data_IF_969921004171
#
_entry.id   IF_969921004171
#
_cell.length_a   1.000
_cell.length_b   1.000
_cell.length_c   1.000
_cell.angle_alpha   90.00
_cell.angle_beta   90.00
_cell.angle_gamma   90.00
#
_symmetry.space_group_name_H-M   'P 1'
#
loop_
_entity.id
_entity.type
_entity.pdbx_description
1 polymer ?
#
# COMPACT_ATOMS: atom_id res chain seq x y z
N UNK A 1 -19.07 -23.28 -21.86
CA UNK A 1 -19.90 -24.18 -22.15
C UNK A 1 -19.02 -25.16 -23.57
N UNK A 2 -18.42 -24.95 -24.37
CA UNK A 2 -17.91 -25.80 -25.26
C UNK A 2 -16.64 -26.52 -24.97
N UNK A 3 -15.81 -26.56 -23.55
CA UNK A 3 -14.47 -27.16 -23.46
C UNK A 3 -14.62 -28.56 -22.66
N UNK A 4 -16.36 -28.67 -22.45
CA UNK A 4 -16.94 -30.27 -21.39
C UNK A 4 -16.89 -31.09 -22.77
N UNK A 5 -17.40 -31.05 -24.07
CA UNK A 5 -17.43 -32.11 -24.49
C UNK A 5 -16.59 -32.84 -25.37
N UNK A 6 -15.23 -32.47 -24.85
CA UNK A 6 -13.62 -33.26 -25.51
C UNK A 6 -13.52 -34.26 -24.83
N UNK A 7 -14.37 -34.36 -23.54
CA UNK A 7 -13.94 -35.64 -22.44
C UNK A 7 -14.49 -36.94 -22.72
N UNK A 8 -15.61 -37.05 -23.73
CA UNK A 8 -16.06 -38.44 -23.73
C UNK A 8 -15.31 -39.01 -25.12
N UNK A 9 -14.52 -40.46 -24.39
CA UNK A 9 -14.17 -41.25 -25.95
C UNK A 9 -12.75 -41.11 -26.38
N UNK A 10 -11.73 -41.83 -25.43
CA UNK A 10 -10.68 -41.88 -25.81
C UNK A 10 -10.30 -43.38 -24.80
N UNK A 11 -10.21 -44.58 -25.10
CA UNK A 11 -10.07 -45.61 -24.04
C UNK A 11 -8.73 -46.60 -24.88
N UNK A 12 -7.98 -46.93 -24.15
CA UNK A 12 -6.42 -46.73 -24.23
C UNK A 12 -5.57 -46.56 -23.88
N UNK A 13 -4.67 -47.83 -22.51
CA UNK A 13 -3.74 -47.82 -21.89
C UNK A 13 -2.65 -47.07 -22.00
N UNK A 14 -2.36 -45.80 -22.60
CA UNK A 14 -0.98 -44.78 -22.39
C UNK A 14 -1.55 -43.44 -21.68
N UNK A 15 -2.86 -43.09 -21.06
CA UNK A 15 -3.43 -42.13 -20.71
C UNK A 15 -2.95 -41.22 -19.66
N UNK A 16 -1.48 -41.83 -18.65
CA UNK A 16 -1.53 -41.60 -17.33
C UNK A 16 -0.71 -39.61 -17.46
N UNK A 17 0.12 -39.57 -18.07
CA UNK A 17 1.28 -37.98 -18.89
C UNK A 17 -0.27 -37.19 -19.35
N UNK A 18 -0.84 -37.73 -20.48
CA UNK A 18 -1.11 -36.80 -20.67
C UNK A 18 -2.51 -36.39 -20.31
N UNK A 19 -3.53 -37.33 -19.36
CA UNK A 19 -4.05 -36.73 -18.31
C UNK A 19 -3.83 -35.67 -17.76
N UNK A 20 -2.63 -35.33 -17.08
CA UNK A 20 -1.75 -34.48 -16.03
C UNK A 20 -1.68 -33.45 -16.89
N UNK A 21 -1.24 -32.93 -17.98
CA UNK A 21 -1.05 -31.96 -18.69
C UNK A 21 -2.00 -31.64 -19.21
N UNK A 22 -3.03 -32.19 -19.56
CA UNK A 22 -4.48 -31.53 -19.95
C UNK A 22 -5.34 -30.96 -18.56
N UNK A 23 -4.91 -31.73 -17.35
CA UNK A 23 -5.33 -31.14 -16.32
C UNK A 23 -4.54 -29.60 -16.16
N UNK A 24 -3.74 -29.69 -16.36
CA UNK A 24 -2.69 -28.30 -16.00
C UNK A 24 -3.20 -27.35 -17.12
N UNK A 25 -3.50 -27.48 -18.51
CA UNK A 25 -3.94 -26.65 -19.45
C UNK A 25 -5.27 -26.53 -19.12
N UNK A 26 -6.19 -27.27 -18.67
CA UNK A 26 -7.49 -27.15 -18.31
C UNK A 26 -7.27 -26.28 -16.80
N UNK A 27 -6.42 -26.34 -15.72
CA UNK A 27 -6.57 -25.31 -14.90
C UNK A 27 -6.19 -24.19 -14.92
N UNK A 28 -4.77 -24.16 -16.19
CA UNK A 28 -4.52 -22.70 -16.83
C UNK A 28 -5.04 -22.08 -17.41
N UNK A 29 -6.03 -22.64 -18.59
CA UNK A 29 -7.13 -21.79 -19.06
C UNK A 29 -8.16 -21.39 -18.23
N UNK A 30 -8.58 -22.34 -17.03
CA UNK A 30 -9.45 -21.63 -16.26
C UNK A 30 -9.07 -20.60 -15.39
N UNK A 31 -8.11 -20.26 -15.27
CA UNK A 31 -7.51 -19.29 -14.19
C UNK A 31 -7.25 -18.05 -15.66
N UNK A 32 -7.05 -18.29 -16.80
CA UNK A 32 -6.67 -17.61 -17.76
C UNK A 32 -8.03 -16.53 -17.98
N UNK A 33 -9.32 -17.68 -18.07
CA UNK A 33 -10.53 -17.29 -18.33
C UNK A 33 -11.17 -16.53 -16.87
N UNK A 34 -10.56 -16.62 -15.83
CA UNK A 34 -11.17 -15.70 -14.53
C UNK A 34 -10.47 -14.30 -14.21
N UNK A 35 -8.97 -14.03 -15.07
CA UNK A 35 -8.50 -12.97 -15.36
C UNK A 35 -8.59 -12.03 -16.28
N UNK A 36 -9.90 -12.44 -17.40
CA UNK A 36 -9.69 -11.19 -18.48
C UNK A 36 -11.36 -11.50 -18.59
N UNK A 37 -11.65 -10.38 -18.88
CA UNK A 37 -12.99 -10.22 -19.33
C UNK A 37 -14.07 -10.48 -20.75
N UNK A 38 -15.06 -10.52 -20.83
CA UNK A 38 -16.00 -11.34 -21.76
C UNK A 38 -15.71 -11.07 -23.33
N UNK A 39 -14.91 -10.28 -23.54
CA UNK A 39 -14.28 -9.12 -24.84
C UNK A 39 -12.45 -9.87 -24.52
N UNK A 40 -12.19 -10.68 -23.80
CA UNK A 40 -11.16 -11.44 -23.63
C UNK A 40 -9.97 -10.34 -23.47
N UNK A 41 -10.18 -9.23 -22.40
CA UNK A 41 -9.29 -8.08 -21.84
C UNK A 41 -8.47 -8.58 -20.43
N UNK A 42 -7.37 -8.55 -20.77
CA UNK A 42 -6.56 -8.94 -18.95
C UNK A 42 -7.37 -7.71 -18.12
N UNK A 43 -7.66 -8.20 -16.96
CA UNK A 43 -7.91 -7.18 -16.02
C UNK A 43 -6.66 -6.66 -15.40
N UNK A 44 -6.21 -5.48 -15.03
CA UNK A 44 -4.86 -5.29 -14.00
C UNK A 44 -5.15 -4.62 -13.14
N UNK A 45 -4.29 -4.34 -11.91
CA UNK A 45 -4.62 -3.79 -10.62
C UNK A 45 -3.27 -3.17 -10.32
N UNK A 46 -3.32 -2.24 -10.30
CA UNK A 46 -1.81 -1.89 -10.24
C UNK A 46 -1.94 -0.22 -8.87
N UNK A 47 -1.77 -0.57 -7.55
CA UNK A 47 -1.37 0.23 -6.39
C UNK A 47 -0.10 1.15 -6.38
N UNK A 48 -0.39 2.36 -6.66
CA UNK A 48 1.03 3.00 -6.91
C UNK A 48 1.62 3.65 -5.90
N UNK A 49 2.16 2.78 -4.59
CA UNK A 49 2.40 3.50 -3.15
C UNK A 49 4.21 3.96 -3.71
N UNK A 50 4.22 5.23 -2.60
CA UNK A 50 4.99 5.72 -2.64
C UNK A 50 6.34 5.46 -2.33
N UNK A 51 6.60 3.83 -1.94
CA UNK A 51 7.60 3.52 -1.12
C UNK A 51 7.44 2.03 -2.00
N UNK A 52 6.03 1.51 -2.45
CA UNK A 52 6.57 0.19 -3.31
C UNK A 52 5.36 0.00 -4.31
N UNK A 53 5.14 -0.08 -5.79
CA UNK A 53 4.60 -0.73 -6.75
C UNK A 53 3.91 -1.87 -6.37
N UNK A 54 2.61 -2.33 -5.90
CA UNK A 54 2.40 -3.63 -5.94
C UNK A 54 1.00 -3.71 -7.05
N UNK A 55 1.68 -4.92 -7.92
CA UNK A 55 0.24 -5.17 -9.70
C UNK A 55 0.12 -6.53 -9.77
N UNK A 56 -0.72 -6.76 -10.27
CA UNK A 56 -1.52 -7.71 -10.44
C UNK A 56 -2.60 -7.75 -11.08
N UNK A 57 -3.79 -8.88 -10.95
CA UNK A 57 -4.63 -9.34 -11.94
C UNK A 57 -5.63 -9.15 -10.93
N UNK A 58 -6.88 -9.10 -10.90
CA UNK A 58 -8.30 -8.85 -10.88
C UNK A 58 -8.61 -10.21 -10.53
N UNK A 59 -9.03 -10.47 -9.36
CA UNK A 59 -9.61 -11.57 -8.33
C UNK A 59 -8.42 -12.63 -7.75
N UNK A 60 -6.87 -11.61 -7.85
CA UNK A 60 -5.76 -12.07 -6.69
C UNK A 60 -5.66 -11.88 -6.02
N UNK A 61 -5.51 -13.04 -4.95
CA UNK A 61 -5.71 -13.22 -3.40
C UNK A 61 -4.48 -12.02 -3.23
N UNK A 62 -3.52 -12.30 -3.77
CA UNK A 62 -1.28 -11.66 -3.74
C UNK A 62 -1.47 -10.75 -4.82
N UNK A 63 -0.83 -9.91 -4.59
CA UNK A 63 0.00 -8.87 -5.59
C UNK A 63 0.89 -10.03 -6.46
N UNK A 64 1.02 -9.97 -7.67
CA UNK A 64 1.53 -10.75 -8.36
C UNK A 64 3.24 -9.92 -8.01
N UNK A 65 3.50 -9.16 -8.25
CA UNK A 65 4.53 -8.42 -8.25
C UNK A 65 4.89 -7.36 -7.07
N UNK A 66 5.76 -6.71 -5.98
CA UNK A 66 5.63 -5.75 -5.13
C UNK A 66 6.70 -5.16 -5.66
N UNK A 67 7.72 -4.38 -5.89
CA UNK A 67 8.69 -3.87 -5.67
C UNK A 67 8.68 -2.24 -5.69
N UNK A 68 9.94 -1.62 -5.43
CA UNK A 68 10.83 -0.48 -4.75
C UNK A 68 9.99 0.54 -5.98
N UNK A 69 9.35 1.84 -5.73
CA UNK A 69 9.23 2.92 -6.60
C UNK A 69 10.17 3.78 -6.57
N UNK A 70 11.00 3.46 -7.39
CA UNK A 70 12.50 4.12 -7.62
C UNK A 70 13.16 3.91 -8.87
N UNK A 71 13.98 4.86 -9.34
CA UNK A 71 14.11 4.68 -10.40
C UNK A 71 15.65 5.36 -10.17
N UNK A 72 17.04 4.44 -11.01
CA UNK A 72 17.59 4.84 -10.02
C UNK A 72 19.14 5.17 -11.59
N UNK A 73 20.08 5.70 -11.48
CA UNK A 73 20.73 6.83 -12.89
C UNK A 73 22.17 6.18 -12.45
N UNK A 74 23.14 5.51 -13.13
CA UNK A 74 24.47 5.55 -12.88
C UNK A 74 25.25 6.68 -12.72
N UNK A 75 26.18 6.53 -11.54
CA UNK A 75 26.89 8.28 -11.05
C UNK A 75 27.73 7.69 -12.17
N UNK A 76 28.45 6.71 -12.54
CA UNK A 76 29.30 6.72 -13.44
C UNK A 76 29.28 5.95 -14.85
N UNK A 77 29.31 6.53 -16.14
CA UNK A 77 28.93 5.86 -16.90
C UNK A 77 30.07 4.74 -17.49
N UNK A 78 29.98 3.67 -16.74
CA UNK A 78 31.01 2.46 -17.07
C UNK A 78 29.52 1.32 -16.88
N UNK A 79 29.54 0.84 -18.42
CA UNK A 79 28.70 -0.85 -18.63
C UNK A 79 29.72 -2.27 -17.60
N UNK A 80 29.48 -1.66 -16.52
CA UNK A 80 29.87 -2.87 -15.57
C UNK A 80 28.95 -3.76 -14.79
N UNK A 81 29.19 -5.22 -15.60
CA UNK A 81 28.06 -5.80 -14.68
C UNK A 81 28.99 -6.21 -13.17
N UNK A 82 27.90 -5.80 -12.37
CA UNK A 82 28.17 -6.40 -10.89
C UNK A 82 27.06 -7.65 -10.48
N UNK A 83 27.81 -8.58 -10.38
CA UNK A 83 27.19 -10.00 -10.04
C UNK A 83 26.67 -10.44 -11.48
N UNK A 84 25.27 -10.91 -11.14
CA UNK A 84 24.16 -11.15 -12.38
C UNK A 84 23.59 -9.92 -12.92
N UNK A 85 23.83 -8.92 -12.73
CA UNK A 85 22.83 -7.60 -13.36
C UNK A 85 23.86 -6.42 -14.02
N UNK A 86 23.53 -6.51 -15.70
CA UNK A 86 24.02 -5.71 -16.01
C UNK A 86 23.47 -3.95 -16.00
N UNK A 87 24.39 -3.57 -15.42
CA UNK A 87 24.24 -1.62 -15.43
C UNK A 87 24.00 -0.80 -16.61
N UNK A 88 22.62 -0.74 -17.11
CA UNK A 88 21.95 -0.22 -17.68
C UNK A 88 21.96 1.45 -17.56
N UNK A 89 21.75 2.32 -18.12
CA UNK A 89 21.44 3.11 -18.22
C UNK A 89 20.11 4.38 -17.56
N UNK A 90 19.36 3.45 -17.17
CA UNK A 90 18.06 3.26 -16.48
C UNK A 90 18.02 1.93 -15.31
N UNK A 91 17.98 2.59 -14.53
CA UNK A 91 17.70 0.83 -13.59
C UNK A 91 16.16 1.19 -12.72
N UNK A 92 15.53 0.34 -12.42
CA UNK A 92 14.33 0.55 -11.94
C UNK A 92 13.67 -0.66 -10.88
N UNK A 93 12.76 -0.42 -10.00
CA UNK A 93 12.51 -1.51 -9.33
C UNK A 93 13.70 -1.79 -8.27
N UNK A 94 13.87 -3.48 -8.38
CA UNK A 94 14.76 -4.33 -7.65
C UNK A 94 16.05 -4.21 -7.61
N UNK A 95 16.37 -4.19 -9.64
CA UNK A 95 17.43 -3.41 -9.59
C UNK A 95 18.23 -2.55 -9.26
N UNK A 96 17.45 -1.62 -9.26
CA UNK A 96 17.95 -0.04 -8.84
C UNK A 96 18.06 -0.27 -7.09
N UNK A 97 17.51 -0.92 -6.63
CA UNK A 97 17.22 -1.10 -4.86
C UNK A 97 18.80 -1.34 -4.51
N UNK A 98 19.22 -3.04 -5.03
CA UNK A 98 19.94 -3.87 -5.35
C UNK A 98 21.73 -3.30 -5.44
N UNK A 99 21.49 -2.37 -6.59
CA UNK A 99 23.12 -1.35 -7.14
C UNK A 99 22.56 -0.05 -6.45
N UNK A 100 21.98 0.33 -5.56
CA UNK A 100 21.55 1.93 -4.71
C UNK A 100 22.82 2.54 -4.60
N UNK A 101 24.03 1.90 -3.96
CA UNK A 101 25.47 2.54 -3.67
C UNK A 101 26.08 3.26 -4.97
N UNK A 102 25.55 2.43 -6.86
CA UNK A 102 26.08 3.47 -7.41
C UNK A 102 25.61 3.79 -8.43
N UNK A 103 24.38 4.15 -7.63
CA UNK A 103 23.21 5.15 -8.49
C UNK A 103 22.42 6.21 -7.83
N UNK A 104 22.24 7.47 -8.68
CA UNK A 104 21.39 8.33 -8.26
C UNK A 104 20.34 8.30 -8.13
N UNK A 105 19.75 7.81 -7.46
CA UNK A 105 17.87 7.44 -6.84
C UNK A 105 17.07 8.79 -6.89
N UNK A 106 16.02 8.70 -7.58
CA UNK A 106 14.90 9.07 -7.53
C UNK A 106 13.60 8.06 -7.40
N UNK A 107 12.69 9.09 -6.80
CA UNK A 107 11.65 8.42 -6.15
C UNK A 107 10.53 9.64 -6.53
N UNK A 108 9.74 8.98 -7.76
CA UNK A 108 8.65 9.47 -8.75
C UNK A 108 7.50 9.75 -7.90
N UNK A 109 7.33 9.53 -6.80
CA UNK A 109 6.31 9.90 -5.61
C UNK A 109 7.12 10.41 -4.48
N UNK A 110 5.80 11.44 -4.16
CA UNK A 110 6.50 11.86 -2.74
C UNK A 110 5.13 11.61 -2.15
N UNK A 111 5.07 11.23 -0.57
CA UNK A 111 3.98 11.04 -0.03
C UNK A 111 2.49 11.14 -0.57
N UNK A 112 2.81 9.86 -1.63
CA UNK A 112 1.72 9.30 -2.39
C UNK A 112 0.88 10.17 -3.71
N UNK A 113 2.14 11.55 -3.65
CA UNK A 113 1.49 12.42 -4.79
C UNK A 113 3.09 11.94 -5.88
N UNK A 114 2.94 11.90 -7.16
CA UNK A 114 3.80 12.29 -8.43
C UNK A 114 4.09 13.48 -8.34
N UNK A 115 5.20 13.45 -8.02
CA UNK A 115 6.23 14.55 -8.65
C UNK A 115 6.92 14.57 -9.69
N UNK A 116 7.35 13.37 -10.18
CA UNK A 116 8.11 13.62 -11.47
C UNK A 116 7.69 12.51 -12.60
N UNK A 117 6.61 12.58 -13.39
CA UNK A 117 5.95 12.20 -14.57
C UNK A 117 6.73 11.25 -15.54
N UNK A 118 8.17 11.72 -15.49
CA UNK A 118 8.91 11.12 -16.31
C UNK A 118 9.40 9.69 -16.07
N UNK A 119 10.12 10.28 -14.39
CA UNK A 119 10.57 8.98 -13.79
C UNK A 119 8.91 8.14 -13.34
N UNK A 120 7.77 8.23 -13.73
CA UNK A 120 6.49 7.35 -12.91
C UNK A 120 6.08 6.70 -14.09
N UNK A 121 6.73 7.38 -15.59
CA UNK A 121 6.61 6.52 -16.84
C UNK A 121 7.28 5.02 -17.08
N UNK A 122 8.44 5.63 -16.58
CA UNK A 122 9.64 4.48 -16.19
C UNK A 122 9.16 3.17 -15.20
N UNK A 123 8.54 3.63 -14.25
CA UNK A 123 7.79 2.23 -13.51
C UNK A 123 6.82 2.13 -13.85
N UNK A 124 6.15 2.33 -14.67
CA UNK A 124 4.94 2.07 -15.53
C UNK A 124 5.40 0.89 -16.38
N UNK A 125 6.34 1.47 -17.13
CA UNK A 125 7.03 0.36 -18.10
C UNK A 125 8.01 -0.45 -17.58
N UNK A 126 8.23 -0.56 -16.58
CA UNK A 126 8.84 -1.36 -15.69
C UNK A 126 7.62 -2.44 -15.22
N UNK A 127 6.31 -2.03 -14.74
CA UNK A 127 5.64 -2.67 -14.28
C UNK A 127 4.44 -3.56 -15.67
N UNK A 128 4.29 -2.85 -16.76
CA UNK A 128 3.42 -3.50 -17.68
C UNK A 128 4.64 -4.25 -18.62
N UNK A 129 5.77 -3.97 -19.03
CA UNK A 129 6.95 -4.75 -19.52
C UNK A 129 7.66 -6.22 -19.24
N UNK A 130 8.16 -6.70 -19.92
CA UNK A 130 8.66 -8.06 -19.88
C UNK A 130 9.12 -8.42 -18.83
N UNK A 131 10.00 -7.42 -17.66
CA UNK A 131 9.98 -7.69 -16.47
C UNK A 131 8.92 -8.13 -14.97
N UNK A 132 7.96 -7.86 -15.60
CA UNK A 132 7.13 -7.68 -14.16
C UNK A 132 5.69 -8.32 -14.89
N UNK A 133 4.99 -7.39 -15.38
CA UNK A 133 3.51 -8.38 -15.92
C UNK A 133 3.52 -9.08 -17.45
N UNK A 134 4.44 -8.62 -17.96
CA UNK A 134 4.27 -9.25 -19.37
C UNK A 134 3.00 -8.95 -20.30
N UNK A 135 2.57 -8.19 -20.33
CA UNK A 135 1.56 -7.22 -21.08
C UNK A 135 1.08 -6.60 -22.31
N UNK A 136 0.46 -6.63 -23.00
CA UNK A 136 0.29 -5.76 -24.15
C UNK A 136 -0.67 -4.39 -23.66
N UNK A 137 -0.49 -3.66 -22.77
CA UNK A 137 -1.76 -2.62 -22.09
C UNK A 137 -2.94 -2.54 -23.38
N UNK A 138 -2.69 -2.33 -24.65
CA UNK A 138 -3.44 -2.20 -26.02
C UNK A 138 -4.86 -3.07 -25.44
N UNK A 139 -4.31 -4.20 -25.36
CA UNK A 139 -5.42 -5.40 -24.78
C UNK A 139 -6.05 -5.74 -23.17
N UNK A 140 -5.85 -4.47 -22.50
CA UNK A 140 -6.08 -4.95 -21.20
C UNK A 140 -6.88 -3.72 -20.20
N UNK A 141 -7.50 -3.77 -19.62
CA UNK A 141 -8.25 -2.46 -18.49
C UNK A 141 -7.48 -2.61 -17.68
N UNK A 142 -7.08 -1.55 -16.97
CA UNK A 142 -6.51 -1.26 -15.70
C UNK A 142 -6.95 -0.49 -14.83
N UNK A 143 -7.22 -0.88 -13.25
CA UNK A 143 -7.12 -0.23 -12.05
C UNK A 143 -6.34 0.36 -11.61
N UNK A 144 -6.13 1.58 -11.20
CA UNK A 144 -5.34 2.41 -10.66
C UNK A 144 -5.88 2.95 -9.45
N UNK A 145 -4.87 2.68 -8.44
CA UNK A 145 -5.26 3.16 -7.22
C UNK A 145 -4.44 4.63 -6.45
N UNK A 146 -5.29 5.99 -6.18
CA UNK A 146 -5.01 6.92 -5.34
C UNK A 146 -4.77 6.92 -4.37
N UNK A 147 -4.04 7.95 -3.47
CA UNK A 147 -4.53 8.48 -2.63
C UNK A 147 -5.46 9.30 -1.93
N UNK A 148 -6.30 9.97 -0.65
CA UNK A 148 -7.20 10.38 -0.16
C UNK A 148 -6.69 11.94 -0.65
N UNK A 149 -7.73 13.25 -1.19
CA UNK A 149 -7.46 14.52 -1.74
C UNK A 149 -6.30 14.42 -2.75
N UNK A 150 -6.02 13.57 -3.58
CA UNK A 150 -5.24 13.53 -4.86
C UNK A 150 -5.51 14.71 -5.73
N UNK A 151 -4.69 16.06 -6.02
CA UNK A 151 -5.58 16.79 -7.06
C UNK A 151 -5.77 16.48 -8.46
N UNK A 152 -6.92 17.04 -8.71
CA UNK A 152 -7.55 16.56 -10.36
C UNK A 152 -6.68 16.89 -11.29
N UNK A 153 -5.47 17.66 -11.59
CA UNK A 153 -4.35 17.90 -12.44
C UNK A 153 -3.57 16.11 -12.75
N UNK A 154 -3.64 16.06 -11.09
CA UNK A 154 -2.72 14.66 -11.70
C UNK A 154 -3.59 13.77 -11.71
N UNK A 155 -4.62 13.32 -11.37
CA UNK A 155 -5.95 12.70 -11.91
C UNK A 155 -5.85 12.55 -13.40
N UNK A 156 -5.92 13.51 -13.55
CA UNK A 156 -6.22 13.93 -15.22
C UNK A 156 -4.85 13.60 -16.42
N UNK A 157 -4.00 13.66 -15.34
CA UNK A 157 -2.72 13.28 -15.92
C UNK A 157 -2.27 12.17 -16.39
N UNK A 158 -2.51 11.06 -14.95
CA UNK A 158 -2.64 9.58 -14.97
C UNK A 158 -3.06 9.10 -16.18
N UNK A 159 -4.70 9.70 -16.90
CA UNK A 159 -5.73 9.32 -18.02
C UNK A 159 -5.01 9.13 -18.79
N UNK A 160 -4.80 10.64 -18.81
CA UNK A 160 -4.00 11.18 -20.20
C UNK A 160 -2.79 9.94 -20.65
N UNK A 161 -2.07 10.22 -19.53
CA UNK A 161 -0.72 8.61 -19.69
C UNK A 161 -1.23 7.37 -20.26
N UNK A 162 -2.36 6.91 -19.57
CA UNK A 162 -2.53 5.74 -19.53
C UNK A 162 -3.49 5.67 -21.25
N UNK A 163 -4.07 6.08 -21.30
CA UNK A 163 -4.89 6.57 -22.98
C UNK A 163 -3.74 6.56 -24.04
N UNK A 164 -3.31 8.38 -23.62
CA UNK A 164 -2.42 8.10 -24.96
C UNK A 164 -0.68 7.49 -25.24
N UNK A 165 -0.10 7.10 -23.89
CA UNK A 165 1.04 6.44 -23.72
C UNK A 165 1.06 4.87 -24.37
N UNK A 166 0.00 4.51 -22.96
CA UNK A 166 -0.35 2.91 -22.97
C UNK A 166 -1.34 2.34 -23.81
N UNK A 167 -2.32 3.29 -24.11
CA UNK A 167 -3.77 3.39 -25.10
C UNK A 167 -4.35 1.94 -24.39
N UNK A 168 -4.69 1.57 -23.13
CA UNK A 168 -5.37 1.22 -22.50
C UNK A 168 -7.03 1.33 -23.04
N UNK A 169 -7.72 -0.19 -23.05
CA UNK A 169 -8.86 -0.14 -23.37
C UNK A 169 -10.04 0.43 -22.45
N UNK A 170 -9.30 0.29 -21.34
CA UNK A 170 -10.34 0.74 -19.62
C UNK A 170 -9.36 1.15 -18.74
N UNK A 171 -9.70 2.41 -18.25
CA UNK A 171 -8.74 2.98 -17.06
C UNK A 171 -9.87 2.88 -15.85
N UNK A 172 -9.80 2.66 -14.83
CA UNK A 172 -10.83 3.35 -13.97
C UNK A 172 -9.78 3.73 -12.44
N UNK A 173 -10.00 4.71 -11.47
CA UNK A 173 -8.87 5.51 -10.80
C UNK A 173 -9.91 4.95 -9.54
N UNK A 174 -9.19 4.38 -8.42
CA UNK A 174 -9.66 4.29 -7.19
C UNK A 174 -9.10 4.44 -6.01
N UNK A 175 -9.99 5.38 -5.13
CA UNK A 175 -9.66 5.42 -3.59
C UNK A 175 -8.75 4.35 -2.50
N UNK A 176 -7.78 4.77 -2.47
CA UNK A 176 -7.11 3.54 -1.58
C UNK A 176 -8.02 2.79 -0.33
N UNK A 177 -8.41 4.49 0.44
CA UNK A 177 -9.05 3.79 1.67
C UNK A 177 -10.67 3.28 1.29
N UNK A 178 -11.59 4.17 -0.15
CA UNK A 178 -12.57 2.73 -0.15
C UNK A 178 -11.94 1.63 -0.57
N UNK A 179 -11.26 1.11 -1.06
CA UNK A 179 -10.50 0.04 -1.35
C UNK A 179 -10.10 -1.09 -0.51
N UNK A 180 -10.23 -0.35 0.98
CA UNK A 180 -9.93 -0.89 1.85
C UNK A 180 -10.76 -1.20 2.65
N UNK A 181 -11.67 -0.70 2.41
CA UNK A 181 -13.38 -1.19 3.01
C UNK A 181 -13.69 -1.92 2.18
N UNK A 182 -14.15 -1.71 1.10
CA UNK A 182 -15.05 -3.00 0.42
C UNK A 182 -13.90 -4.46 0.11
N UNK A 183 -12.72 -4.28 0.55
CA UNK A 183 -12.19 -5.74 0.71
C UNK A 183 -12.51 -6.23 2.65
N UNK A 184 -13.21 -5.56 3.40
CA UNK A 184 -13.33 -6.13 4.26
C UNK A 184 -15.29 -6.60 4.28
N UNK A 185 -15.87 -6.10 2.70
CA UNK A 185 -17.23 -5.75 2.96
C UNK A 185 -17.56 -5.09 3.70
N UNK A 186 -17.24 -3.47 3.93
CA UNK A 186 -18.04 -2.53 5.12
C UNK A 186 -17.91 -1.52 3.88
N UNK A 187 -19.07 -0.50 3.79
CA UNK A 187 -19.34 0.78 3.09
C UNK A 187 -19.15 1.46 4.06
N UNK A 188 -18.86 1.85 5.07
CA UNK A 188 -18.87 2.94 6.39
C UNK A 188 -18.02 2.09 7.08
N UNK A 189 -16.92 3.56 7.23
CA UNK A 189 -15.95 3.48 8.26
C UNK A 189 -14.97 4.37 8.21
N UNK A 190 -13.96 4.09 9.43
CA UNK A 190 -12.39 4.89 9.00
C UNK A 190 -11.56 4.20 8.91
N UNK A 191 -11.04 4.61 7.68
CA UNK A 191 -9.83 3.64 7.18
C UNK A 191 -8.61 4.25 7.92
N UNK A 192 -7.54 3.87 8.63
CA UNK A 192 -6.03 4.11 9.04
C UNK A 192 -5.35 3.40 7.88
N UNK A 193 -4.39 4.15 6.91
CA UNK A 193 -3.98 3.89 5.76
C UNK A 193 -2.40 4.29 6.07
N UNK A 194 -1.50 3.71 6.44
CA UNK A 194 -0.42 3.92 6.85
C UNK A 194 0.80 3.27 5.91
N UNK A 195 1.19 4.27 5.31
CA UNK A 195 2.13 3.80 3.77
C UNK A 195 3.47 3.71 4.32
N UNK A 196 4.55 4.39 3.24
CA UNK A 196 5.68 4.47 3.44
C UNK A 196 6.53 5.93 3.39
N UNK A 197 5.69 6.87 2.63
CA UNK A 197 5.75 8.56 3.06
C UNK A 197 4.59 9.19 3.98
N UNK A 198 3.18 8.59 3.66
CA UNK A 198 2.09 9.34 4.54
C UNK A 198 1.11 8.36 5.25
N UNK A 199 0.63 8.45 6.14
CA UNK A 199 -0.31 8.39 6.69
C UNK A 199 -1.83 8.94 6.63
N UNK A 200 -2.63 8.41 6.26
CA UNK A 200 -4.38 8.66 6.15
C UNK A 200 -5.14 8.45 6.81
N UNK A 201 -6.15 9.21 7.78
CA UNK A 201 -7.28 8.73 8.15
C UNK A 201 -8.42 9.64 6.83
N UNK A 202 -9.20 8.41 6.89
CA UNK A 202 -10.43 8.56 5.46
C UNK A 202 -11.50 7.90 6.33
N UNK A 203 -12.22 8.83 6.80
CA UNK A 203 -13.65 8.71 6.94
C UNK A 203 -14.58 8.00 5.70
N UNK A 204 -15.28 6.94 5.42
CA UNK A 204 -15.63 6.54 4.32
C UNK A 204 -17.37 6.80 5.20
N UNK A 205 -18.03 7.03 3.89
CA UNK A 205 -19.44 6.24 4.63
C UNK A 205 -21.02 6.31 3.71
N UNK A 206 -20.91 4.94 3.43
CA UNK A 206 -21.74 4.69 2.51
C UNK A 206 -21.45 4.44 1.43
N UNK A 207 -19.72 3.81 1.13
CA UNK A 207 -19.03 3.82 -0.29
C UNK A 207 -18.56 5.06 -0.77
N UNK A 208 -19.34 6.10 -0.07
CA UNK A 208 -18.11 7.54 -0.30
C UNK A 208 -17.15 7.73 0.81
N UNK A 209 -16.14 8.17 0.52
CA UNK A 209 -14.86 9.08 0.94
C UNK A 209 -15.41 10.24 1.13
N UNK A 210 -15.48 10.68 2.83
CA UNK A 210 -15.64 12.29 2.88
C UNK A 210 -14.46 12.68 3.08
N UNK A 211 -14.12 13.84 2.05
CA UNK A 211 -12.66 14.91 1.86
C UNK A 211 -12.82 15.78 2.89
N UNK A 212 -13.75 16.46 2.85
CA UNK A 212 -13.53 17.37 4.24
C UNK A 212 -13.15 16.87 5.86
N UNK A 213 -13.34 15.74 5.72
CA UNK A 213 -12.99 14.92 7.08
C UNK A 213 -11.58 14.31 7.20
N UNK A 214 -11.48 14.09 5.57
CA UNK A 214 -10.10 13.12 5.86
C UNK A 214 -8.71 13.85 5.98
N UNK A 215 -8.36 12.99 7.24
CA UNK A 215 -7.12 14.06 7.76
C UNK A 215 -6.07 13.12 7.27
N UNK A 216 -4.27 14.14 7.07
CA UNK A 216 -3.20 13.60 6.56
C UNK A 216 -2.22 13.50 7.70
N UNK A 217 -1.16 12.69 8.02
CA UNK A 217 0.04 12.88 8.75
C UNK A 217 1.09 12.57 7.99
N UNK A 218 2.19 13.32 8.00
CA UNK A 218 3.60 13.76 7.47
C UNK A 218 4.47 12.80 8.02
N UNK A 219 3.92 11.25 8.57
CA UNK A 219 4.82 10.65 9.27
C UNK A 219 4.35 8.67 8.61
N UNK A 220 5.11 8.48 8.31
CA UNK A 220 4.98 7.14 7.42
C UNK A 220 6.50 6.07 7.89
N UNK A 221 6.30 5.11 7.42
CA UNK A 221 7.66 4.17 7.51
C UNK A 221 9.05 5.09 6.95
N UNK A 222 9.03 5.47 5.97
CA UNK A 222 10.00 6.25 5.97
C UNK A 222 10.63 6.98 6.63
N UNK A 223 9.83 7.74 7.23
CA UNK A 223 10.04 8.62 8.50
C UNK A 223 10.81 7.72 9.90
N UNK A 224 10.34 6.84 10.35
CA UNK A 224 9.81 5.76 11.20
C UNK A 224 11.78 5.29 10.74
N UNK A 225 12.29 4.86 10.04
CA UNK A 225 13.20 4.02 9.31
C UNK A 225 13.94 5.25 9.78
N UNK A 226 14.28 6.24 9.22
CA UNK A 226 15.15 7.51 9.27
C UNK A 226 15.36 7.82 10.83
N UNK A 227 14.36 7.45 11.54
CA UNK A 227 14.61 7.77 13.55
C UNK A 227 15.16 7.23 13.84
N UNK A 228 14.76 5.48 13.47
CA UNK A 228 15.39 4.15 13.99
C UNK A 228 17.23 4.73 13.45
N UNK A 229 17.60 4.80 12.23
CA UNK A 229 18.93 5.17 12.03
C UNK A 229 19.57 6.41 13.08
N UNK A 230 18.65 7.44 13.43
CA UNK A 230 19.27 8.26 14.22
C UNK A 230 19.34 7.39 15.75
N UNK A 231 18.27 6.78 16.30
CA UNK A 231 18.28 5.97 17.58
C UNK A 231 19.68 4.84 17.59
N UNK A 232 19.99 4.16 16.56
CA UNK A 232 21.27 3.53 16.46
C UNK A 232 22.25 4.28 16.30
N UNK A 233 22.73 5.49 16.03
CA UNK A 233 23.72 6.17 16.24
C UNK A 233 24.05 6.84 17.26
N UNK A 234 22.82 7.46 17.79
CA UNK A 234 23.00 7.41 19.63
C UNK A 234 23.33 6.12 20.16
N UNK A 235 23.26 5.26 20.14
CA UNK A 235 23.84 3.66 20.60
C UNK A 235 25.29 3.57 20.18
N UNK A 236 25.49 4.14 19.43
CA UNK A 236 27.26 4.20 18.76
C UNK A 236 27.34 3.10 16.96
N UNK A 237 26.10 2.65 16.91
CA UNK A 237 26.23 2.25 15.44
C UNK A 237 26.18 3.17 14.51
N UNK A 238 27.34 3.54 13.17
CA UNK A 238 27.70 4.72 12.72
C UNK A 238 26.85 4.52 11.27
N UNK A 239 25.50 4.14 11.05
CA UNK A 239 24.59 3.66 9.46
C UNK A 239 24.47 5.12 9.21
N UNK A 240 24.45 5.04 7.91
CA UNK A 240 24.60 6.04 6.74
C UNK A 240 23.23 6.25 6.42
N UNK A 241 22.62 7.51 6.41
CA UNK A 241 20.76 7.98 6.42
C UNK A 241 20.73 7.14 4.73
N UNK A 242 21.32 6.85 3.88
CA UNK A 242 21.38 7.29 2.32
C UNK A 242 21.73 5.39 2.36
N UNK A 243 23.25 5.14 2.23
CA UNK A 243 23.62 3.70 2.08
C UNK A 243 22.65 2.64 2.61
N UNK A 244 23.05 2.60 4.30
CA UNK A 244 22.23 1.65 5.21
C UNK A 244 20.74 1.88 5.03
N UNK A 245 20.02 2.75 4.22
CA UNK A 245 18.83 2.61 4.64
C UNK A 245 18.05 1.30 4.79
N UNK A 246 18.11 0.67 3.72
CA UNK A 246 17.78 -0.10 3.42
C UNK A 246 17.87 -1.61 4.18
N UNK A 247 18.87 -1.83 5.18
CA UNK A 247 19.05 -2.45 6.10
C UNK A 247 18.41 -2.18 6.94
N UNK A 248 18.77 -0.73 7.85
CA UNK A 248 17.44 -0.34 8.72
C UNK A 248 15.96 -0.09 8.47
N UNK A 249 15.59 0.05 6.99
CA UNK A 249 14.11 -0.71 6.87
C UNK A 249 13.89 -2.07 7.00
N UNK A 250 14.77 -3.00 6.70
CA UNK A 250 14.50 -4.44 7.50
C UNK A 250 14.48 -5.03 8.89
N UNK A 251 15.25 -3.97 9.40
CA UNK A 251 16.06 -4.19 11.10
C UNK A 251 14.41 -4.01 11.28
N UNK A 252 14.18 -2.92 11.13
CA UNK A 252 12.74 -2.20 11.35
C UNK A 252 11.72 -3.00 11.43
N UNK A 253 11.21 -3.89 10.16
CA UNK A 253 10.40 -4.67 9.67
C UNK A 253 10.32 -6.09 10.74
N UNK A 254 11.12 -6.14 10.89
CA UNK A 254 11.84 -7.36 12.32
C UNK A 254 11.70 -7.79 13.48
N UNK A 255 12.24 -6.30 14.10
CA UNK A 255 12.78 -6.08 15.14
C UNK A 255 11.31 -4.93 15.85
N UNK A 256 11.09 -3.98 15.44
CA UNK A 256 10.28 -3.10 15.80
C UNK A 256 8.77 -3.48 16.38
N UNK A 257 8.43 -2.59 17.41
CA UNK A 257 6.85 -3.21 17.88
C UNK A 257 6.33 -1.76 18.00
N UNK A 258 4.88 -1.52 18.77
CA UNK A 258 4.61 -0.72 19.55
C UNK A 258 4.73 -0.97 20.75
N UNK A 259 5.00 -0.30 21.65
CA UNK A 259 4.20 -0.38 23.05
C UNK A 259 3.44 0.15 23.40
N UNK A 260 2.49 -0.53 24.23
CA UNK A 260 1.57 -0.84 25.05
C UNK A 260 1.49 0.30 25.80
N UNK A 261 2.02 0.40 26.69
CA UNK A 261 2.42 1.39 27.91
C UNK A 261 3.57 1.88 28.22
N UNK A 262 4.21 3.15 27.44
CA UNK A 262 5.50 3.21 27.28
C UNK A 262 6.62 4.02 28.40
N UNK A 263 5.88 3.98 29.73
CA UNK A 263 6.94 4.25 30.93
C UNK A 263 7.18 2.71 31.08
N UNK A 264 6.22 1.87 31.24
CA UNK A 264 6.41 0.44 31.24
C UNK A 264 7.81 -0.31 30.00
N UNK A 265 7.58 -0.35 29.27
CA UNK A 265 8.44 -0.17 27.74
C UNK A 265 10.08 0.31 28.42
N UNK A 266 9.94 1.69 28.80
CA UNK A 266 11.22 2.31 29.16
C UNK A 266 11.71 1.62 30.53
N UNK A 267 10.81 1.33 31.44
CA UNK A 267 11.55 0.75 32.87
C UNK A 267 12.04 -0.85 32.25
N UNK A 268 11.38 -1.43 31.63
CA UNK A 268 12.11 -2.37 30.76
C UNK A 268 13.35 -2.41 30.05
N UNK A 269 13.22 -1.58 29.21
CA UNK A 269 14.53 -1.03 28.80
C UNK A 269 15.89 -0.58 29.38
N UNK A 270 15.61 -0.08 30.60
CA UNK A 270 16.47 0.30 31.00
C UNK A 270 16.66 -0.35 32.39
N UNK A 271 15.68 -0.84 33.14
CA UNK A 271 16.34 -2.31 34.82
C UNK A 271 16.66 -3.50 33.73
N UNK A 272 15.82 -4.27 32.83
CA UNK A 272 16.36 -5.66 32.24
C UNK A 272 17.07 -5.85 30.94
N UNK A 273 17.64 -6.67 30.48
CA UNK A 273 17.83 -6.83 29.09
C UNK A 273 16.56 -8.24 28.19
N UNK A 274 15.54 -7.88 28.61
CA UNK A 274 14.48 -8.78 28.24
C UNK A 274 14.24 -7.71 26.50
N UNK A 275 14.30 -6.88 26.79
CA UNK A 275 14.17 -6.54 25.51
C UNK A 275 15.32 -6.76 24.52
N UNK A 276 16.33 -7.03 24.50
CA UNK A 276 17.44 -6.87 23.95
C UNK A 276 17.48 -8.12 22.98
N UNK A 277 17.34 -7.51 21.62
CA UNK A 277 16.98 -8.31 20.06
C UNK A 277 18.81 -8.19 19.42
N UNK A 278 19.03 -8.98 18.61
CA UNK A 278 20.10 -9.04 17.81
C UNK A 278 20.05 -9.55 16.49
N UNK A 279 20.26 -8.38 15.56
CA UNK A 279 20.63 -8.66 14.17
C UNK A 279 22.01 -8.68 13.68
N UNK A 280 22.01 -9.49 12.70
CA UNK A 280 23.00 -9.75 11.61
C UNK A 280 23.00 -9.06 10.93
N UNK A 281 23.47 -8.34 10.35
CA UNK A 281 24.12 -7.14 9.14
C UNK A 281 24.49 -8.47 8.04
N UNK A 282 24.27 -7.91 6.64
CA UNK A 282 24.89 -8.43 5.41
C UNK A 282 26.37 -8.57 5.45
N UNK A 283 27.25 -7.75 6.41
CA UNK A 283 28.85 -8.17 6.17
C UNK A 283 28.94 -8.73 7.81
N UNK A 284 28.00 -9.36 8.45
CA UNK A 284 28.40 -10.05 9.68
C UNK A 284 28.54 -10.05 10.54
N UNK A 285 28.30 -8.27 11.04
CA UNK A 285 28.12 -7.81 12.05
C UNK A 285 27.35 -8.05 12.81
N UNK A 286 26.85 -7.96 14.17
CA UNK A 286 26.03 -7.78 15.13
C UNK A 286 25.42 -6.49 15.55
N UNK A 287 24.67 -6.20 15.57
CA UNK A 287 23.99 -5.20 16.18
C UNK A 287 22.73 -5.60 17.19
N UNK A 288 22.82 -4.89 18.45
CA UNK A 288 22.08 -5.29 19.03
C UNK A 288 21.01 -3.88 19.50
N UNK A 289 19.89 -4.24 19.56
CA UNK A 289 18.49 -3.12 19.68
C UNK A 289 17.78 -3.58 21.05
N UNK A 290 17.25 -2.75 21.68
CA UNK A 290 16.41 -3.36 22.98
C UNK A 290 15.04 -2.08 22.85
N UNK A 291 15.80 -0.34 23.57
CA UNK A 291 14.46 0.45 23.48
C UNK A 291 14.12 0.91 22.37
N UNK A 292 15.06 1.19 21.64
CA UNK A 292 15.12 1.65 19.93
C UNK A 292 13.87 0.54 19.05
N UNK A 293 13.58 -0.38 19.27
CA UNK A 293 12.18 -1.15 19.11
C UNK A 293 11.43 -1.06 18.83
N UNK A 294 10.92 -0.12 20.01
CA UNK A 294 9.41 0.35 20.39
C UNK A 294 9.31 1.93 20.16
N UNK A 295 10.72 2.79 20.55
CA UNK A 295 11.09 4.44 20.73
C UNK A 295 10.37 4.47 19.10
N UNK A 296 11.43 3.68 18.07
CA UNK A 296 11.01 4.47 16.52
C UNK A 296 9.74 4.05 16.33
N UNK A 297 9.05 3.23 16.64
CA UNK A 297 7.48 3.38 15.76
C UNK A 297 6.70 4.63 16.66
N UNK A 298 7.06 4.85 18.19
CA UNK A 298 6.51 6.03 19.09
C UNK A 298 6.37 7.36 18.39
N UNK A 299 7.19 7.64 17.28
CA UNK A 299 6.99 8.60 16.34
C UNK A 299 5.75 8.80 15.44
N UNK A 300 4.72 7.75 15.54
CA UNK A 300 3.32 7.71 15.00
C UNK A 300 2.55 8.85 16.05
N UNK A 301 3.04 8.07 17.29
CA UNK A 301 2.07 8.37 18.31
C UNK A 301 2.13 10.31 19.30
N UNK A 302 3.98 10.19 18.78
CA UNK A 302 4.62 11.62 19.46
C UNK A 302 5.26 12.13 18.10
N UNK A 303 5.04 13.17 17.47
CA UNK A 303 5.13 13.38 16.21
C UNK A 303 6.59 14.38 16.37
N UNK A 304 6.92 14.96 17.79
CA UNK A 304 7.27 15.70 17.87
C UNK A 304 9.06 15.30 18.19
N UNK A 305 9.10 14.06 18.28
CA UNK A 305 10.41 13.06 18.17
C UNK A 305 11.14 12.94 17.28
N UNK A 306 10.51 13.70 16.52
CA UNK A 306 11.06 13.34 14.88
C UNK A 306 11.36 14.93 13.99
N UNK A 307 10.44 16.17 15.71
CA UNK A 307 10.83 16.98 15.17
C UNK A 307 9.31 17.55 13.73
N UNK A 308 8.49 17.11 13.71
CA UNK A 308 6.96 17.02 13.30
C UNK A 308 6.10 17.53 13.99
N UNK A 309 5.45 18.94 13.69
CA UNK A 309 4.44 19.35 14.49
C UNK A 309 2.99 19.15 14.10
N UNK A 310 2.32 19.05 14.99
CA UNK A 310 0.99 17.77 14.86
C UNK A 310 0.93 16.85 16.22
N UNK A 311 -0.62 16.40 16.11
CA UNK A 311 -0.75 15.02 16.68
C UNK A 311 -0.64 13.88 16.53
N UNK A 312 -0.17 13.10 17.18
CA UNK A 312 -0.28 11.74 16.94
C UNK A 312 -1.49 10.86 16.10
N UNK A 313 -1.41 10.07 15.69
CA UNK A 313 -2.24 9.09 14.60
C UNK A 313 -3.63 8.61 15.89
N UNK A 314 -3.63 8.39 16.63
CA UNK A 314 -4.46 7.89 17.94
C UNK A 314 -5.32 9.14 18.05
N UNK A 315 -5.01 10.44 18.34
CA UNK A 315 -5.26 11.73 18.51
C UNK A 315 -6.34 12.43 17.47
N UNK A 316 -5.55 12.36 16.30
CA UNK A 316 -5.54 12.47 14.79
C UNK A 316 -6.93 11.52 14.49
N UNK A 317 -6.87 10.58 14.79
CA UNK A 317 -8.14 9.51 14.66
C UNK A 317 -9.31 9.84 15.57
N UNK A 318 -9.29 10.34 16.30
CA UNK A 318 -9.91 10.91 17.36
C UNK A 318 -11.12 12.24 16.80
N UNK A 319 -10.00 13.14 16.76
CA UNK A 319 -10.09 14.59 16.51
C UNK A 319 -11.19 14.32 15.06
N UNK A 320 -11.16 13.45 14.17
CA UNK A 320 -11.57 13.12 12.72
C UNK A 320 -12.86 12.54 12.97
N UNK A 321 -12.96 11.14 13.99
CA UNK A 321 -14.13 11.43 14.20
C UNK A 321 -14.98 12.50 14.94
N UNK A 322 -14.54 12.72 16.18
CA UNK A 322 -15.11 13.83 16.83
C UNK A 322 -16.00 14.86 15.66
N UNK A 323 -15.08 15.57 14.96
CA UNK A 323 -15.24 16.11 13.55
C UNK A 323 -16.53 15.66 12.51
N UNK A 324 -17.01 14.61 12.33
CA UNK A 324 -18.49 13.96 11.90
C UNK A 324 -19.52 14.22 12.69
N UNK A 325 -20.45 14.03 11.53
CA UNK A 325 -22.03 14.07 12.31
C UNK A 325 -22.22 13.23 13.68
N UNK A 326 -23.15 13.51 14.72
CA UNK A 326 -22.82 13.09 15.40
C UNK A 326 -23.90 11.27 15.45
N UNK A 327 -24.47 10.84 14.45
CA UNK A 327 -25.37 10.19 14.37
C UNK A 327 -23.91 8.75 13.58
N UNK A 328 -23.04 9.68 12.86
CA UNK A 328 -22.08 8.63 12.36
C UNK A 328 -21.16 8.28 13.11
N UNK A 329 -20.90 9.23 14.20
CA UNK A 329 -19.72 8.67 15.36
C UNK A 329 -19.83 7.48 15.55
N UNK A 330 -20.50 7.01 16.30
CA UNK A 330 -21.00 5.83 16.72
C UNK A 330 -20.51 4.41 15.73
N UNK A 331 -20.96 4.67 14.02
CA UNK A 331 -20.50 3.71 13.57
C UNK A 331 -19.31 3.88 13.15
N UNK A 332 -18.39 5.13 13.01
CA UNK A 332 -16.86 5.25 12.95
C UNK A 332 -16.31 4.48 13.86
N UNK A 333 -16.39 4.17 15.43
CA UNK A 333 -15.95 4.42 16.37
C UNK A 333 -15.92 2.17 16.09
N UNK A 334 -17.14 2.19 15.63
CA UNK A 334 -17.29 0.57 15.64
C UNK A 334 -16.27 -0.13 13.93
N UNK A 335 -16.00 0.71 13.49
CA UNK A 335 -15.34 -0.10 12.05
C UNK A 335 -14.18 0.75 11.63
N UNK A 336 -13.18 0.97 12.73
CA UNK A 336 -11.90 1.55 12.32
C UNK A 336 -11.18 0.49 12.25
N UNK A 337 -10.65 0.47 10.61
CA UNK A 337 -10.02 -0.31 9.37
C UNK A 337 -8.59 -0.17 9.73
N UNK A 338 -7.62 -0.84 9.65
CA UNK A 338 -6.15 -0.54 9.57
C UNK A 338 -5.85 -1.26 8.09
N UNK A 339 -5.10 -0.12 7.65
CA UNK A 339 -4.10 -0.36 6.05
C UNK A 339 -2.89 0.01 6.04
N UNK A 340 -1.92 -0.54 5.45
CA UNK A 340 -0.63 -0.01 5.00
C UNK A 340 0.54 -0.91 5.79
N UNK A 341 1.49 -1.02 5.11
CA UNK A 341 2.74 -1.51 5.69
C UNK A 341 3.03 -1.11 7.49
N UNK A 342 2.61 0.12 7.50
CA UNK A 342 3.26 0.85 9.13
C UNK A 342 2.49 0.41 10.16
N UNK A 343 1.18 0.16 9.58
CA UNK A 343 0.57 -0.77 10.63
C UNK A 343 0.02 -1.81 10.89
N UNK A 344 1.61 -2.75 10.65
CA UNK A 344 2.21 -4.35 10.78
C UNK A 344 2.73 -4.37 11.93
N UNK A 345 2.76 -3.31 12.67
CA UNK A 345 3.54 -3.00 13.92
C UNK A 345 3.11 -4.00 15.06
N UNK A 346 4.15 -5.10 15.71
CA UNK A 346 2.99 -5.83 16.63
C UNK A 346 2.38 -4.44 17.76
N UNK A 347 1.45 -5.28 18.59
CA UNK A 347 0.81 -3.94 19.62
C UNK A 347 0.03 -2.68 19.16
N UNK A 348 0.23 -2.32 17.87
CA UNK A 348 -0.34 -0.80 17.04
C UNK A 348 -1.76 -0.97 17.39
N UNK A 349 -2.72 -1.93 17.18
CA UNK A 349 -4.00 -1.72 17.00
C UNK A 349 -4.51 -1.90 18.57
N UNK A 350 -3.81 -2.84 20.03
CA UNK A 350 -3.86 -2.54 21.07
C UNK A 350 -3.59 -1.00 22.02
N UNK A 351 -2.72 -0.57 21.64
CA UNK A 351 -2.33 1.02 22.00
C UNK A 351 -3.21 1.95 21.39
N UNK A 352 -3.79 1.37 19.75
CA UNK A 352 -4.76 2.51 19.14
C UNK A 352 -6.18 2.35 20.61
N UNK A 353 -6.42 1.49 20.38
CA UNK A 353 -7.46 0.69 21.05
C UNK A 353 -7.55 1.87 22.51
N UNK A 354 -6.70 1.63 23.64
CA UNK A 354 -5.99 2.25 24.96
C UNK A 354 -6.39 3.74 24.44
N UNK A 355 -5.78 4.28 23.50
CA UNK A 355 -5.19 5.93 23.69
C UNK A 355 -6.21 6.32 23.39
N UNK A 356 -7.68 5.90 22.25
CA UNK A 356 -8.65 6.02 21.93
C UNK A 356 -9.49 5.89 22.78
N UNK A 357 -9.84 5.16 23.68
CA UNK A 357 -10.77 5.20 24.84
C UNK A 357 -10.17 5.97 26.12
N UNK A 358 -9.25 6.37 26.34
CA UNK A 358 -8.47 7.18 27.71
C UNK A 358 -8.85 9.15 26.89
N UNK A 359 -8.67 9.02 25.21
CA UNK A 359 -9.54 10.18 25.04
C UNK A 359 -11.04 10.24 24.67
N UNK A 360 -11.57 9.15 24.90
CA UNK A 360 -12.57 9.65 24.88
C UNK A 360 -13.33 9.60 26.11
N UNK A 361 -12.79 8.94 27.49
CA UNK A 361 -13.06 9.21 28.81
C UNK A 361 -12.78 10.55 29.00
N UNK A 362 -11.62 11.14 29.00
CA UNK A 362 -11.16 12.82 29.19
C UNK A 362 -12.20 13.13 28.62
N UNK A 363 -12.53 13.29 27.46
CA UNK A 363 -12.89 14.75 26.47
C UNK A 363 -14.63 14.86 26.10
N UNK A 364 -14.70 13.15 25.93
CA UNK A 364 -16.20 13.05 26.16
C UNK A 364 -16.98 12.73 27.42
N UNK A 365 -16.69 11.64 28.06
CA UNK A 365 -17.01 11.29 29.13
C UNK A 365 -16.76 12.16 30.52
N UNK A 366 -15.83 13.48 30.58
CA UNK A 366 -15.20 13.74 31.50
C UNK A 366 -15.20 13.32 32.58
N UNK A 367 -14.42 11.97 32.66
CA UNK A 367 -13.93 10.99 33.81
C UNK A 367 -14.60 10.15 34.02
N UNK A 368 -15.79 9.95 33.53
CA UNK A 368 -16.95 9.06 33.89
C UNK A 368 -16.83 7.83 33.67
N UNK A 369 -16.28 6.99 34.38
CA UNK A 369 -15.45 5.56 34.17
C UNK A 369 -16.88 4.51 34.05
N UNK A 370 -17.74 4.81 34.76
CA UNK A 370 -19.10 3.69 34.88
C UNK A 370 -19.84 3.70 33.04
N UNK A 371 -19.78 5.30 32.10
CA UNK A 371 -20.58 5.18 31.23
C UNK A 371 -19.26 4.65 29.95
N UNK A 372 -18.15 4.14 30.53
CA UNK A 372 -16.98 3.42 29.40
C UNK A 372 -16.87 2.47 28.96
N UNK A 373 -17.58 1.72 29.56
CA UNK A 373 -17.96 0.43 29.30
C UNK A 373 -19.54 0.67 28.25
N UNK A 374 -20.38 1.73 28.20
CA UNK A 374 -20.96 1.77 26.82
C UNK A 374 -20.55 1.98 25.61
N UNK A 375 -19.11 2.67 25.56
CA UNK A 375 -18.42 3.11 24.41
C UNK A 375 -17.46 1.67 23.89
N UNK A 376 -18.06 1.55 22.39
CA UNK A 376 -17.99 0.54 21.24
C UNK A 376 -16.93 0.86 20.79
N UNK A 377 -15.52 0.48 21.02
CA UNK A 377 -14.91 0.77 19.80
C UNK A 377 -14.28 -0.53 19.39
N UNK A 378 -13.99 -0.83 17.87
CA UNK A 378 -13.32 -2.20 17.16
C UNK A 378 -12.69 -1.66 16.07
N UNK A 379 -11.28 -1.85 16.31
CA UNK A 379 -9.89 -1.84 15.55
C UNK A 379 -9.65 -3.00 15.06
N UNK A 380 -10.36 -2.98 13.22
CA UNK A 380 -10.22 -4.37 12.38
C UNK A 380 -8.28 -4.05 12.13
N UNK A 381 -8.00 -5.43 12.34
CA UNK A 381 -6.21 -5.00 12.36
C UNK A 381 -6.20 -6.78 10.87
N UNK A 382 -6.63 -6.92 10.04
CA UNK A 382 -6.62 -7.88 8.92
C UNK A 382 -5.33 -8.48 8.74
N UNK A 383 -5.10 -9.63 8.87
CA UNK A 383 -3.50 -10.29 8.77
C UNK A 383 -2.72 -9.97 7.24
N UNK A 384 -3.65 -9.34 6.35
CA UNK A 384 -3.34 -9.38 5.15
C UNK A 384 -3.50 -7.58 4.98
N UNK A 385 -3.93 -6.64 5.46
CA UNK A 385 -3.39 -5.41 5.94
C UNK A 385 -2.72 -4.48 5.05
N UNK A 386 -1.47 -5.28 5.41
CA UNK A 386 -0.28 -4.68 4.15
C UNK A 386 -0.64 -4.44 2.99
N UNK A 387 -1.79 -4.97 2.12
CA UNK A 387 -1.37 -5.11 0.54
C UNK A 387 -3.51 -5.02 0.52
N UNK A 388 -4.04 -4.43 1.70
CA UNK A 388 -5.43 -4.68 1.31
C UNK A 388 -5.93 -3.55 0.36
N UNK A 389 -5.23 -2.43 -0.23
CA UNK A 389 -5.83 -1.64 -0.84
C UNK A 389 -5.69 -2.65 -2.09
N UNK A 390 -4.91 -3.10 -2.74
CA UNK A 390 -4.61 -3.92 -3.54
C UNK A 390 -5.62 -4.99 -3.73
N UNK A 391 -6.00 -5.48 -2.77
CA UNK A 391 -6.97 -6.37 -2.65
C UNK A 391 -8.46 -6.31 -2.83
N UNK A 392 -8.77 -5.18 -2.30
CA UNK A 392 -9.95 -4.45 -2.70
C UNK A 392 -9.91 -4.04 -4.31
N UNK A 393 -9.00 -3.93 -4.69
CA UNK A 393 -8.71 -3.21 -6.05
C UNK A 393 -9.20 -4.23 -6.92
N UNK A 394 -8.60 -5.52 -6.41
CA UNK A 394 -8.23 -6.84 -7.45
C UNK A 394 -9.51 -7.35 -7.28
N UNK A 395 -10.68 -7.36 -5.97
CA UNK A 395 -11.75 -7.83 -5.45
C UNK A 395 -12.75 -7.00 -6.66
N UNK A 396 -12.52 -5.77 -6.69
CA UNK A 396 -13.55 -4.74 -7.42
C UNK A 396 -13.56 -4.83 -8.87
N UNK A 397 -12.19 -4.97 -9.55
CA UNK A 397 -11.93 -5.05 -10.51
C UNK A 397 -12.49 -6.22 -11.35
N UNK A 398 -12.59 -7.49 -10.52
CA UNK A 398 -12.90 -8.61 -10.46
C UNK A 398 -15.16 -8.28 -11.38
N UNK A 399 -15.07 -8.12 -9.85
CA UNK A 399 -17.15 -7.93 -9.98
C UNK A 399 -17.13 -6.90 -11.05
N UNK A 400 -16.42 -6.06 -11.23
CA UNK A 400 -16.51 -4.78 -12.68
C UNK A 400 -16.15 -5.39 -13.78
N UNK A 401 -15.63 -6.27 -14.07
CA UNK A 401 -14.95 -6.56 -15.52
C UNK A 401 -15.47 -6.08 -17.00
N UNK A 402 -16.87 -6.81 -16.38
CA UNK A 402 -17.81 -6.89 -17.42
C UNK A 402 -18.75 -5.55 -17.76
N UNK A 403 -18.30 -4.78 -16.49
CA UNK A 403 -19.47 -3.85 -16.31
C UNK A 403 -18.97 -2.36 -17.09
N UNK A 404 -19.85 -2.65 -18.17
CA UNK A 404 -19.24 -1.24 -19.40
C UNK A 404 -19.10 0.27 -18.81
N UNK A 405 -20.47 0.28 -18.07
CA UNK A 405 -20.83 1.74 -17.22
C UNK A 405 -19.52 2.22 -16.19
N UNK A 406 -18.45 0.90 -15.84
CA UNK A 406 -17.72 1.04 -14.37
C UNK A 406 -16.27 1.92 -15.31
N UNK A 407 -15.78 1.19 -16.52
CA UNK A 407 -14.64 1.51 -16.60
C UNK A 407 -14.93 2.88 -17.83
N UNK A 408 -13.60 4.02 -18.07
CA UNK A 408 -13.54 4.70 -18.31
C UNK A 408 -12.72 3.59 -19.56
N UNK A 409 -13.61 3.96 -21.30
CA UNK A 409 -12.94 3.74 -22.22
C UNK A 409 -11.88 4.29 -23.15
N UNK A 410 -10.89 3.79 -23.82
CA UNK A 410 -10.50 4.85 -25.07
C UNK A 410 -11.38 5.12 -25.70
N UNK A 411 -12.12 4.94 -26.33
CA UNK A 411 -13.62 5.33 -27.21
C UNK A 411 -14.32 6.53 -26.73
N UNK A 412 -14.17 6.15 -25.01
CA UNK A 412 -14.88 7.65 -24.85
C UNK A 412 -13.94 9.03 -24.48
N UNK A 413 -12.78 8.72 -24.17
CA UNK A 413 -11.50 9.58 -24.18
C UNK A 413 -11.05 10.09 -25.39
N UNK A 414 -10.86 8.87 -26.37
CA UNK A 414 -11.14 9.66 -27.63
C UNK A 414 -12.18 11.24 -27.93
N UNK A 415 -13.68 10.53 -27.51
CA UNK A 415 -14.67 11.47 -27.64
C UNK A 415 -14.24 12.77 -27.20
N UNK A 416 -14.58 12.38 -25.48
CA UNK A 416 -14.35 13.63 -24.94
C UNK A 416 -13.58 14.01 -24.49
N UNK A 417 -12.07 13.66 -24.29
CA UNK A 417 -10.93 14.13 -23.76
C UNK A 417 -11.01 13.69 -22.36
N UNK A 418 -10.35 14.79 -21.27
CA UNK A 418 -10.14 14.77 -20.11
C UNK A 418 -11.60 14.38 -19.40
N UNK A 419 -12.87 14.95 -19.89
CA UNK A 419 -14.49 14.93 -19.49
C UNK A 419 -14.32 13.62 -19.01
N UNK A 420 -14.43 12.77 -19.69
CA UNK A 420 -14.38 11.02 -19.05
C UNK A 420 -14.19 10.97 -17.46
N UNK A 421 -13.93 11.75 -16.90
CA UNK A 421 -12.98 11.87 -15.11
C UNK A 421 -14.54 12.33 -15.01
N UNK A 422 -15.75 13.17 -15.34
CA UNK A 422 -17.04 13.11 -15.07
C UNK A 422 -17.77 11.98 -14.33
N UNK A 423 -17.48 10.77 -14.90
CA UNK A 423 -17.73 8.89 -14.38
C UNK A 423 -17.23 9.09 -12.95
N UNK A 424 -16.13 9.71 -12.59
CA UNK A 424 -15.81 9.32 -11.30
C UNK A 424 -16.41 10.75 -10.12
N UNK A 425 -17.62 11.31 -10.65
CA UNK A 425 -17.87 12.66 -9.45
C UNK A 425 -17.00 13.73 -10.30
N UNK A 426 -16.22 14.04 -10.91
CA UNK A 426 -14.92 14.75 -10.84
C UNK A 426 -15.68 15.87 -11.89
N UNK A 427 -15.96 17.24 -11.43
CA UNK A 427 -16.29 18.30 -12.41
C UNK A 427 -14.92 19.04 -13.00
N UNK A 428 -14.88 18.84 -14.58
CA UNK A 428 -13.97 18.78 -15.40
C UNK A 428 -14.67 20.28 -16.03
N UNK A 429 -13.66 21.28 -15.19
CA UNK A 429 -14.10 22.69 -15.45
C UNK A 429 -13.49 23.50 -16.89
#
# INVERSE_FOLDING_TARGET
MMAMAALGEVSGNGLSRDKAALRKLAAAILVLTKVMDAKGNKVLVCDNGTGFVKCGYAGSNFPAHIFPSMVGRPIIRSTAKVGDIEVKDLMIGDEASKLRHMLEVNYPMDNGIVRSWEDMKHVWDYTFGETKLNVDPKNCKVLLTEPPLNPTKNRAKMIEVMFENYQFEGVYIAIQAVLTLYAQGLLTGVVIDSGDGVTHICPVYEGFALPHLTRRLDIAGRDITKYLIKLLLLRGYAFNHTADFETVRMMKEKLCYVGYNIEQEQKLALETTVLVEQYTLPDGRVVKMSGERFEAPEALFQPHLINIEGVGVAELLFNTIQAADIDTRAEFYKHIVLSGGSTMYPGLPSRLEREIKQLYLERVLKGDTTKLSKFKIRIEDPPRRKHMVFLGGAVLADIMKDKEGFWMTRQEYQEKGIKVLEKLGVKVG
#
